data_IF_746800353721
#
_entry.id   IF_746800353721
#
_cell.length_a   1.000
_cell.length_b   1.000
_cell.length_c   1.000
_cell.angle_alpha   90.00
_cell.angle_beta   90.00
_cell.angle_gamma   90.00
#
_symmetry.space_group_name_H-M   'P 1'
#
loop_
_entity.id
_entity.type
_entity.pdbx_description
1 polymer ?
#
# COMPACT_ATOMS: atom_id res chain seq x y z
N UNK A 1 13.75 -45.61 -9.58
CA UNK A 1 12.47 -44.62 -9.44
C UNK A 1 13.26 -43.55 -8.87
N UNK A 2 12.72 -42.37 -9.86
CA UNK A 2 12.90 -40.96 -9.29
C UNK A 2 12.09 -40.22 -8.67
N UNK A 3 12.57 -40.02 -7.59
CA UNK A 3 11.92 -39.15 -6.48
C UNK A 3 11.35 -37.69 -7.23
N UNK A 4 10.58 -37.13 -6.75
CA UNK A 4 10.49 -36.23 -7.29
C UNK A 4 11.34 -34.78 -6.48
N UNK A 5 12.40 -34.46 -6.58
CA UNK A 5 13.01 -33.44 -5.82
C UNK A 5 11.93 -32.48 -5.27
N UNK A 6 11.58 -31.75 -4.19
CA UNK A 6 10.94 -31.34 -3.75
C UNK A 6 10.81 -29.69 -4.01
N UNK A 7 10.01 -29.14 -4.89
CA UNK A 7 9.91 -27.63 -5.67
C UNK A 7 10.18 -26.89 -4.64
N UNK A 8 10.95 -27.14 -3.89
CA UNK A 8 11.65 -25.61 -2.83
C UNK A 8 10.84 -24.18 -3.26
N UNK A 9 9.78 -23.91 -2.99
CA UNK A 9 9.33 -22.55 -3.04
C UNK A 9 10.10 -21.49 -2.42
N UNK A 10 10.92 -21.38 -2.08
CA UNK A 10 11.65 -19.96 -1.71
C UNK A 10 10.72 -19.26 -1.48
N UNK A 11 10.17 -18.52 -0.30
CA UNK A 11 9.06 -18.04 -0.30
C UNK A 11 9.93 -16.47 -0.20
N UNK A 12 9.67 -15.73 -1.30
CA UNK A 12 10.39 -14.20 -1.52
C UNK A 12 10.50 -13.70 -0.39
N UNK A 13 11.39 -13.47 0.38
CA UNK A 13 12.04 -12.57 1.58
C UNK A 13 11.12 -11.24 1.22
N UNK A 14 11.37 -10.62 0.35
CA UNK A 14 10.29 -9.42 -0.19
C UNK A 14 9.02 -9.50 0.38
N UNK A 15 8.39 -10.21 -0.68
CA UNK A 15 6.93 -10.55 -0.03
C UNK A 15 6.44 -11.01 1.33
N UNK A 16 7.32 -11.94 2.17
CA UNK A 16 7.60 -12.04 3.66
C UNK A 16 7.86 -10.72 4.20
N UNK A 17 8.36 -9.93 4.00
CA UNK A 17 8.81 -8.80 4.94
C UNK A 17 7.44 -7.65 4.43
N UNK A 18 6.90 -8.23 2.98
CA UNK A 18 5.73 -7.04 2.81
C UNK A 18 4.69 -7.11 3.75
N UNK A 19 4.70 -8.65 3.68
CA UNK A 19 3.12 -9.31 4.47
C UNK A 19 2.95 -9.39 5.43
N UNK A 20 4.70 -9.33 6.51
CA UNK A 20 4.54 -9.00 8.01
C UNK A 20 5.04 -7.47 8.50
N UNK A 21 5.19 -6.45 7.22
CA UNK A 21 4.32 -4.92 7.83
C UNK A 21 3.25 -4.90 7.73
N UNK A 22 2.67 -5.50 6.24
CA UNK A 22 0.78 -4.91 6.36
C UNK A 22 0.10 -5.56 7.22
N UNK A 23 0.68 -6.90 7.65
CA UNK A 23 -0.36 -7.42 8.60
C UNK A 23 -0.19 -7.08 9.81
N UNK A 24 1.06 -6.64 10.39
CA UNK A 24 1.49 -6.19 11.72
C UNK A 24 0.47 -4.75 11.76
N UNK A 25 0.53 -3.96 11.09
CA UNK A 25 -0.22 -2.70 10.60
C UNK A 25 -1.87 -3.70 11.00
N UNK A 26 -2.13 -3.95 10.09
CA UNK A 26 -3.27 -4.41 10.23
C UNK A 26 -4.22 -4.91 11.18
N UNK A 27 -3.34 -6.08 11.73
CA UNK A 27 -3.13 -6.60 13.45
C UNK A 27 -3.45 -5.50 14.07
N UNK A 28 -2.87 -4.35 14.32
CA UNK A 28 -2.33 -2.88 15.34
C UNK A 28 -3.96 -2.19 15.42
N UNK A 29 -4.50 -1.87 14.02
CA UNK A 29 -5.24 -1.34 13.54
C UNK A 29 -6.63 -2.30 14.25
N UNK A 30 -6.60 -3.16 13.99
CA UNK A 30 -7.80 -4.45 13.91
C UNK A 30 -8.08 -4.62 15.77
N UNK A 31 -6.70 -4.83 16.82
CA UNK A 31 -6.74 -4.60 18.16
C UNK A 31 -7.19 -2.95 18.61
N UNK A 32 -6.89 -1.86 17.88
CA UNK A 32 -7.61 -0.56 18.24
C UNK A 32 -9.01 -1.00 17.83
N UNK A 33 -9.42 -1.25 16.99
CA UNK A 33 -11.00 -1.41 16.74
C UNK A 33 -11.70 -2.13 17.95
N UNK A 34 -11.06 -3.92 18.09
CA UNK A 34 -11.49 -4.14 19.09
C UNK A 34 -11.26 -3.86 21.03
N UNK A 35 -10.59 -2.84 21.03
CA UNK A 35 -10.03 -2.69 22.66
C UNK A 35 -11.27 -1.32 22.81
N UNK A 36 -10.78 -0.11 21.57
CA UNK A 36 -11.25 1.05 22.09
C UNK A 36 -12.76 1.36 20.84
N UNK A 37 -13.10 0.05 20.47
CA UNK A 37 -14.54 0.55 20.18
C UNK A 37 -14.17 0.85 18.28
N UNK A 38 -15.43 1.33 17.55
CA UNK A 38 -15.75 1.75 16.68
C UNK A 38 -15.29 2.68 15.83
N UNK A 39 -14.15 3.26 16.00
CA UNK A 39 -13.48 4.53 15.46
C UNK A 39 -13.03 4.54 14.44
N UNK A 40 -13.23 6.21 13.93
CA UNK A 40 -13.15 5.76 12.12
C UNK A 40 -11.87 5.97 11.72
N UNK A 41 -11.07 6.24 12.62
CA UNK A 41 -9.10 6.41 12.29
C UNK A 41 -8.68 4.83 11.84
N UNK A 42 -8.56 4.20 12.88
CA UNK A 42 -8.58 2.25 12.40
C UNK A 42 -9.02 1.92 11.60
N UNK A 43 -10.46 1.95 11.22
CA UNK A 43 -11.49 1.82 9.91
C UNK A 43 -10.97 2.37 8.73
N UNK A 44 -10.38 3.60 8.38
CA UNK A 44 -10.13 4.17 7.80
C UNK A 44 -8.44 4.06 6.84
N UNK A 45 -8.05 3.87 8.19
CA UNK A 45 -6.81 2.65 7.74
C UNK A 45 -6.43 1.54 6.93
N UNK A 46 -7.47 0.92 7.66
CA UNK A 46 -7.48 -1.00 7.10
C UNK A 46 -8.09 -0.61 5.90
N UNK A 47 -9.57 -0.22 5.54
CA UNK A 47 -10.38 0.22 4.22
C UNK A 47 -8.63 0.84 3.11
N UNK A 48 -8.69 1.51 3.60
CA UNK A 48 -7.25 2.47 2.91
C UNK A 48 -6.18 1.61 2.31
N UNK A 49 -5.58 0.77 3.68
CA UNK A 49 -4.43 -0.18 3.02
C UNK A 49 -4.81 -1.46 2.09
N UNK A 50 -6.35 -1.79 2.58
CA UNK A 50 -6.93 -3.08 1.69
C UNK A 50 -7.12 -3.03 -0.04
N UNK A 51 -7.63 -1.53 -0.04
CA UNK A 51 -7.71 -1.16 -1.26
C UNK A 51 -6.83 -0.75 -2.20
N UNK A 52 -5.84 -0.38 -1.21
CA UNK A 52 -4.53 -0.13 -2.33
C UNK A 52 -3.79 -1.51 -2.59
N UNK A 53 -3.90 -2.36 -1.62
CA UNK A 53 -3.24 -3.49 -1.86
C UNK A 53 -3.94 -4.05 -3.20
N UNK A 54 -5.18 -4.49 -3.47
CA UNK A 54 -5.80 -5.09 -4.05
C UNK A 54 -5.76 -4.46 -5.81
N UNK A 55 -6.18 -3.06 -5.70
CA UNK A 55 -5.82 -2.42 -6.73
C UNK A 55 -4.69 -2.45 -7.54
N UNK A 56 -3.65 -2.03 -6.51
CA UNK A 56 -1.76 -2.42 -7.10
C UNK A 56 -2.03 -4.06 -7.51
N UNK A 57 -2.76 -4.61 -6.87
CA UNK A 57 -2.37 -6.24 -7.21
C UNK A 57 -3.18 -6.17 -9.02
N UNK A 58 -4.10 -5.24 -8.92
CA UNK A 58 -4.87 -5.27 -10.38
C UNK A 58 -4.07 -4.94 -11.24
N UNK A 59 -3.71 -3.53 -10.86
CA UNK A 59 -2.72 -3.10 -12.02
C UNK A 59 -1.78 -3.87 -12.43
N UNK A 60 -1.16 -4.52 -11.48
CA UNK A 60 0.38 -4.91 -11.66
C UNK A 60 0.15 -5.94 -12.73
N UNK A 61 -1.35 -6.95 -12.38
CA UNK A 61 -1.30 -8.66 -12.96
C UNK A 61 -1.97 -8.33 -13.99
N UNK A 62 -3.03 -7.33 -14.36
CA UNK A 62 -4.28 -7.91 -15.42
C UNK A 62 -3.96 -6.48 -16.16
N UNK A 63 -3.27 -5.52 -16.36
CA UNK A 63 -2.83 -4.37 -16.44
C UNK A 63 -1.50 -4.35 -17.98
N UNK A 64 -1.73 -4.53 -18.84
CA UNK A 64 -0.21 -3.84 -19.74
C UNK A 64 0.27 -2.20 -19.82
N UNK A 65 0.01 -1.88 -18.72
CA UNK A 65 -0.32 -0.21 -18.77
C UNK A 65 1.51 -0.23 -18.26
N UNK A 66 1.49 1.47 -19.21
CA UNK A 66 3.10 1.65 -19.01
C UNK A 66 3.20 2.11 -17.60
N UNK A 67 4.61 2.28 -17.23
CA UNK A 67 4.76 2.84 -16.04
C UNK A 67 4.40 4.00 -15.59
N UNK A 68 4.37 4.69 -16.51
CA UNK A 68 4.27 6.61 -16.31
C UNK A 68 2.43 6.32 -15.73
N UNK A 69 1.76 5.54 -16.07
CA UNK A 69 0.40 5.20 -15.74
C UNK A 69 -0.01 4.59 -14.60
N UNK A 70 0.41 3.78 -14.61
CA UNK A 70 1.03 2.95 -13.43
C UNK A 70 1.36 4.19 -12.23
N UNK A 71 2.31 5.02 -12.25
CA UNK A 71 2.95 5.68 -11.66
C UNK A 71 2.10 6.77 -11.25
N UNK A 72 1.34 7.53 -12.15
CA UNK A 72 -0.14 8.36 -11.92
C UNK A 72 -1.18 7.63 -11.41
N UNK A 73 -1.50 6.20 -11.25
CA UNK A 73 -2.03 5.60 -10.77
C UNK A 73 -2.33 5.71 -8.87
N UNK A 74 -0.67 5.41 -8.93
CA UNK A 74 -0.43 5.38 -6.84
C UNK A 74 0.10 6.83 -6.70
N UNK A 75 0.36 7.45 -7.10
CA UNK A 75 0.21 9.09 -6.65
C UNK A 75 -1.23 9.26 -6.80
N UNK A 76 -2.25 9.34 -7.42
CA UNK A 76 -3.06 9.51 -7.27
C UNK A 76 -3.92 9.30 -6.03
N UNK A 77 -3.65 8.20 -6.07
CA UNK A 77 -3.84 6.93 -4.66
C UNK A 77 -3.73 7.65 -3.35
N UNK A 78 -2.43 7.73 -3.26
CA UNK A 78 -2.15 8.50 -2.39
C UNK A 78 -2.02 9.68 -2.04
N UNK A 79 -2.55 10.23 -2.80
CA UNK A 79 -2.60 12.32 -2.83
C UNK A 79 -4.07 12.21 -2.10
N UNK A 80 -4.83 11.64 -2.98
CA UNK A 80 -6.24 11.53 -2.51
C UNK A 80 -6.43 11.02 -1.13
N UNK A 81 -6.21 10.11 -0.68
CA UNK A 81 -6.09 9.39 0.47
C UNK A 81 -5.32 9.48 1.54
N UNK A 82 -4.36 10.66 1.73
CA UNK A 82 -3.18 11.29 2.34
C UNK A 82 -3.98 12.36 2.55
N UNK A 83 -4.74 13.15 1.59
CA UNK A 83 -5.65 14.15 1.71
C UNK A 83 -6.73 14.37 2.55
N UNK A 84 -7.20 13.38 2.43
CA UNK A 84 -8.54 13.09 3.16
C UNK A 84 -8.44 12.73 4.62
N UNK A 85 -7.33 11.87 4.71
CA UNK A 85 -6.95 10.93 5.89
C UNK A 85 -6.35 12.28 7.13
N UNK A 86 -5.75 13.23 6.13
CA UNK A 86 -5.31 14.64 7.21
C UNK A 86 -6.54 15.54 7.70
N UNK A 87 -7.23 16.03 6.27
CA UNK A 87 -8.51 16.91 6.74
C UNK A 87 -9.35 16.25 7.77
N UNK A 88 -10.07 14.85 7.25
CA UNK A 88 -11.06 14.44 7.50
C UNK A 88 -10.84 13.94 9.12
N UNK A 89 -9.56 12.38 9.29
CA UNK A 89 -9.62 11.92 9.73
C UNK A 89 -8.73 12.68 11.19
N UNK A 90 -7.81 13.53 11.02
CA UNK A 90 -6.65 14.43 11.71
C UNK A 90 -7.28 15.79 11.93
N UNK A 91 -8.19 16.21 10.87
CA UNK A 91 -8.89 17.48 10.99
C UNK A 91 -7.63 19.00 10.96
N UNK A 92 -6.72 18.54 10.27
CA UNK A 92 -5.63 18.99 9.70
C UNK A 92 -6.61 20.43 8.99
N UNK A 93 -5.79 21.55 9.11
CA UNK A 93 -6.60 22.51 8.11
C UNK A 93 -5.41 22.39 6.89
N UNK A 94 -6.70 22.75 5.85
CA UNK A 94 -6.18 22.42 4.25
C UNK A 94 -5.32 23.70 4.15
N UNK A 95 -4.10 23.95 4.25
CA UNK A 95 -3.02 25.34 3.63
C UNK A 95 -2.17 24.60 2.66
N UNK A 96 -1.82 25.84 1.87
CA UNK A 96 -0.77 25.58 0.94
C UNK A 96 0.54 24.41 1.17
N UNK A 97 1.06 24.85 2.41
CA UNK A 97 2.19 24.05 2.82
C UNK A 97 1.82 22.56 2.92
N UNK A 98 0.81 22.01 3.49
CA UNK A 98 -0.06 20.79 3.83
C UNK A 98 -0.13 20.02 2.62
N UNK A 99 -0.53 21.29 1.27
CA UNK A 99 -0.89 20.43 0.18
C UNK A 99 0.58 20.42 -0.69
N UNK A 100 1.26 21.16 -0.31
CA UNK A 100 2.94 20.78 -0.64
C UNK A 100 3.22 19.45 -0.19
N UNK A 101 3.00 19.12 0.98
CA UNK A 101 3.41 18.39 1.82
C UNK A 101 3.20 16.80 1.35
N UNK A 102 1.79 16.85 0.64
CA UNK A 102 1.03 15.72 0.60
C UNK A 102 1.15 15.80 -0.97
N UNK A 103 1.43 16.58 -1.41
CA UNK A 103 1.92 16.50 -2.92
C UNK A 103 3.18 15.84 -2.97
N UNK A 104 4.13 15.87 -1.92
CA UNK A 104 5.89 15.88 -2.03
C UNK A 104 5.71 14.02 -1.58
N UNK A 105 4.73 13.86 -0.12
CA UNK A 105 4.74 12.36 -0.15
C UNK A 105 4.17 11.82 -0.76
N UNK A 106 3.26 11.74 -1.18
CA UNK A 106 2.65 11.09 -2.79
C UNK A 106 3.28 10.69 -3.73
N UNK A 107 4.58 11.63 -4.17
CA UNK A 107 5.51 11.47 -4.85
C UNK A 107 6.30 10.79 -4.30
N UNK A 108 6.83 10.95 -3.45
CA UNK A 108 7.48 9.78 -3.06
C UNK A 108 7.30 8.19 -2.52
N UNK A 109 6.03 8.04 -2.43
CA UNK A 109 5.40 7.02 -1.68
C UNK A 109 5.21 6.43 -3.44
N UNK A 110 4.73 7.15 -4.58
CA UNK A 110 4.84 6.24 -5.71
C UNK A 110 5.91 5.84 -5.97
N UNK A 111 7.11 6.05 -6.01
CA UNK A 111 8.87 6.27 -6.46
C UNK A 111 8.90 4.84 -5.38
N UNK A 112 8.74 5.10 -4.16
CA UNK A 112 9.14 3.60 -3.22
C UNK A 112 8.13 2.34 -3.57
N UNK A 113 6.66 3.08 -4.19
CA UNK A 113 6.34 1.89 -4.28
C UNK A 113 6.31 1.19 -5.88
N UNK A 114 6.50 1.98 -6.76
CA UNK A 114 6.71 1.22 -8.49
C UNK A 114 8.11 0.82 -8.20
N UNK A 115 9.01 0.78 -7.37
CA UNK A 115 10.32 0.21 -6.78
C UNK A 115 9.87 -0.90 -6.21
N UNK A 116 9.34 -1.26 -5.26
CA UNK A 116 8.92 -2.47 -4.97
C UNK A 116 7.82 -2.84 -5.58
N UNK A 117 7.30 -3.07 -6.58
CA UNK A 117 6.85 -3.48 -7.85
C UNK A 117 7.93 -4.11 -8.81
N UNK A 118 8.86 -3.17 -9.40
CA UNK A 118 9.93 -3.56 -10.14
C UNK A 118 10.64 -4.63 -9.14
N UNK A 119 10.97 -4.98 -8.02
CA UNK A 119 11.67 -5.58 -7.62
C UNK A 119 10.99 -7.13 -7.30
N UNK A 120 9.62 -6.74 -7.04
CA UNK A 120 8.50 -8.13 -6.89
C UNK A 120 8.84 -8.95 -8.39
N UNK A 121 8.60 -8.40 -9.39
CA UNK A 121 8.62 -8.60 -11.08
C UNK A 121 10.04 -8.85 -11.31
N UNK A 122 11.39 -8.47 -10.92
CA UNK A 122 12.30 -9.07 -11.87
C UNK A 122 12.64 -10.34 -11.38
N UNK A 123 11.91 -10.87 -10.57
CA UNK A 123 12.27 -12.08 -10.14
C UNK A 123 10.94 -13.18 -10.35
N UNK A 124 9.75 -12.83 -10.86
CA UNK A 124 9.11 -13.76 -11.62
C UNK A 124 9.63 -14.68 -13.33
#
# INVERSE_FOLDING_TARGET
MNQPTPKNRKINNQFLVLFIFFGSLLFDWARDLYTNGWSLKPLFNITAVLLFLIASYLVERKTSLSPTVRGLFYFLYFLIIGTIASAIIYSNQLNGQMLFLYLFFSFMGTLIWLFVCKKLRAKK
#
